data_IF_030720222280
#
_entry.id   IF_030720222280
#
_cell.length_a   1.000
_cell.length_b   1.000
_cell.length_c   1.000
_cell.angle_alpha   90.00
_cell.angle_beta   90.00
_cell.angle_gamma   90.00
#
_symmetry.space_group_name_H-M   'P 1'
#
loop_
_entity.id
_entity.type
_entity.pdbx_description
1 polymer ?
#
# COMPACT_ATOMS: atom_id res chain seq x y z
N UNK A 1 -13.42 -7.70 -1.95
CA UNK A 1 -14.31 -6.45 -2.46
C UNK A 1 -14.76 -6.52 -0.66
N UNK A 2 -14.67 -5.97 0.36
CA UNK A 2 -15.52 -6.14 1.75
C UNK A 2 -16.22 -4.70 1.28
N UNK A 3 -17.44 -4.60 1.11
CA UNK A 3 -18.64 -4.17 1.10
C UNK A 3 -19.47 -3.43 2.56
N UNK A 4 -18.63 -2.41 2.88
CA UNK A 4 -19.05 -1.69 3.69
C UNK A 4 -20.14 -1.26 3.82
N UNK A 5 -21.32 -1.53 4.56
CA UNK A 5 -23.34 -0.12 4.68
C UNK A 5 -22.93 0.73 4.88
N UNK A 6 -23.02 2.10 4.07
CA UNK A 6 -22.89 2.92 4.51
C UNK A 6 -23.93 3.41 5.16
N UNK A 7 -23.44 3.77 6.76
CA UNK A 7 -23.59 4.33 7.73
C UNK A 7 -23.47 3.31 9.05
N UNK A 8 -22.48 2.64 9.18
CA UNK A 8 -21.63 2.03 10.07
C UNK A 8 -20.87 2.96 10.78
N UNK A 9 -21.47 3.49 12.59
CA UNK A 9 -20.10 3.99 13.45
C UNK A 9 -19.37 2.98 13.13
N UNK A 10 -17.85 3.66 12.29
CA UNK A 10 -16.65 1.96 12.62
C UNK A 10 -16.01 2.64 14.08
N UNK A 11 -16.22 1.96 15.13
CA UNK A 11 -15.26 1.86 16.34
C UNK A 11 -13.82 1.87 15.51
N UNK A 12 -12.82 2.88 15.73
CA UNK A 12 -11.59 2.79 15.17
C UNK A 12 -10.68 1.76 15.97
N UNK A 13 -11.08 1.64 17.08
CA UNK A 13 -10.44 0.72 17.98
C UNK A 13 -10.39 -0.86 17.70
N UNK A 14 -11.55 -1.24 16.80
CA UNK A 14 -12.11 -2.66 16.34
C UNK A 14 -11.03 -2.82 14.81
N UNK A 15 -10.82 -1.82 13.94
CA UNK A 15 -10.29 -1.62 13.03
C UNK A 15 -8.93 -2.48 13.19
N UNK A 16 -8.52 -3.56 12.57
CA UNK A 16 -6.91 -3.66 12.60
C UNK A 16 -6.11 -2.33 12.26
N UNK A 17 -5.04 -2.11 13.31
CA UNK A 17 -4.44 -1.46 12.68
C UNK A 17 -3.18 -2.01 12.66
N UNK A 18 -2.64 -2.02 10.91
CA UNK A 18 -1.38 -2.29 10.26
C UNK A 18 -0.61 -1.52 10.86
N UNK A 19 0.43 -2.62 11.29
CA UNK A 19 2.14 -1.40 12.14
C UNK A 19 2.62 -1.62 10.71
N UNK A 20 2.41 -0.45 10.78
CA UNK A 20 3.53 -0.29 9.77
C UNK A 20 5.22 -0.18 9.68
N UNK A 21 5.55 -0.55 10.81
CA UNK A 21 6.87 -0.77 10.89
C UNK A 21 7.38 -2.30 11.00
N UNK A 22 6.43 -2.92 10.49
CA UNK A 22 6.98 -4.28 10.23
C UNK A 22 6.77 -4.58 8.22
N UNK A 23 6.82 -3.55 8.20
CA UNK A 23 7.17 -3.60 6.39
C UNK A 23 7.94 -2.62 5.96
N UNK A 24 8.99 -3.10 5.20
CA UNK A 24 9.87 -2.07 4.35
C UNK A 24 9.12 -1.73 3.07
N UNK A 25 9.25 -0.18 2.98
CA UNK A 25 8.53 0.54 2.36
C UNK A 25 9.19 1.27 1.15
N UNK A 26 8.66 1.22 0.13
CA UNK A 26 9.16 1.91 -1.28
C UNK A 26 8.73 3.15 -1.29
N UNK A 27 9.07 4.52 -1.80
CA UNK A 27 7.73 5.52 -2.08
C UNK A 27 9.03 6.04 -3.45
N UNK A 28 7.92 5.96 -4.25
CA UNK A 28 8.23 6.29 -5.93
C UNK A 28 7.39 7.53 -6.09
N UNK A 29 8.10 8.72 -5.92
CA UNK A 29 7.40 9.77 -6.55
C UNK A 29 7.00 10.14 -8.15
N UNK A 30 6.36 10.29 -8.24
CA UNK A 30 5.59 10.55 -10.23
C UNK A 30 4.68 11.57 -10.45
N UNK A 31 4.92 11.96 -12.00
CA UNK A 31 4.09 12.90 -12.25
C UNK A 31 3.16 12.07 -13.17
N UNK A 32 1.94 11.91 -12.72
CA UNK A 32 0.70 11.21 -13.63
C UNK A 32 0.46 11.99 -14.71
N UNK A 33 -0.29 11.46 -15.28
CA UNK A 33 -0.81 11.82 -17.25
C UNK A 33 -1.47 13.54 -16.77
N UNK A 34 -2.27 13.45 -15.76
CA UNK A 34 -2.82 14.53 -15.51
C UNK A 34 -2.17 15.81 -14.98
N UNK A 35 -0.72 16.00 -15.09
CA UNK A 35 0.07 16.68 -14.26
C UNK A 35 0.27 16.81 -12.65
N UNK A 36 -0.57 15.80 -12.03
CA UNK A 36 -0.51 15.68 -11.02
C UNK A 36 1.02 14.76 -10.20
N UNK A 37 1.29 15.51 -8.78
CA UNK A 37 2.25 15.03 -8.08
C UNK A 37 1.38 13.29 -7.20
N UNK A 38 1.88 12.26 -7.26
CA UNK A 38 1.74 11.25 -7.13
C UNK A 38 2.94 10.44 -6.27
N UNK A 39 2.55 9.88 -5.17
CA UNK A 39 3.57 8.79 -4.57
C UNK A 39 3.14 7.36 -4.77
N UNK A 40 3.99 6.49 -5.31
CA UNK A 40 3.34 4.81 -4.85
C UNK A 40 4.00 4.58 -3.94
N UNK A 41 3.60 3.51 -2.81
CA UNK A 41 3.63 3.72 -1.41
C UNK A 41 3.53 1.72 -1.66
N UNK A 42 4.47 1.18 -2.12
CA UNK A 42 5.05 -0.41 -2.04
C UNK A 42 5.46 -0.81 -0.77
N UNK A 43 4.76 -1.86 0.07
CA UNK A 43 4.85 -2.34 1.05
C UNK A 43 5.05 -3.66 1.02
N UNK A 44 6.37 -3.74 1.67
CA UNK A 44 6.41 -6.03 1.55
C UNK A 44 6.45 -5.86 3.30
N UNK A 45 6.63 -7.14 3.58
CA UNK A 45 6.90 -7.44 5.46
C UNK A 45 8.75 -7.84 5.39
N UNK A 46 8.78 -7.01 6.49
CA UNK A 46 10.38 -6.63 6.45
C UNK A 46 10.97 -7.79 6.48
N UNK A 47 12.25 -8.21 5.51
CA UNK A 47 13.14 -9.15 5.28
C UNK A 47 12.71 -10.34 5.18
N UNK A 48 11.63 -10.29 4.29
CA UNK A 48 10.85 -11.44 3.50
C UNK A 48 11.59 -11.75 2.35
N UNK A 49 11.17 -10.85 1.48
CA UNK A 49 11.62 -10.98 -0.09
C UNK A 49 13.00 -10.32 -0.87
N UNK A 50 13.35 -10.07 0.39
CA UNK A 50 15.04 -9.24 -0.57
C UNK A 50 15.71 -8.53 0.99
N UNK A 51 17.11 -8.88 0.62
CA UNK A 51 17.79 -7.61 1.79
C UNK A 51 18.28 -6.46 1.00
N UNK A 52 18.20 -6.03 0.11
CA UNK A 52 18.55 -4.14 -0.52
C UNK A 52 17.80 -3.92 -2.13
N UNK A 53 17.28 -5.29 -2.86
CA UNK A 53 16.99 -4.50 -4.14
C UNK A 53 15.84 -3.90 -4.10
N UNK A 54 14.48 -4.00 -3.18
CA UNK A 54 13.53 -2.80 -2.80
C UNK A 54 14.05 -1.56 -3.05
N UNK A 55 15.34 -1.27 -2.62
CA UNK A 55 15.69 -0.16 -3.09
C UNK A 55 16.27 0.59 -4.19
N UNK A 56 16.09 -0.20 -5.31
CA UNK A 56 16.90 0.11 -6.75
C UNK A 56 15.71 -0.55 -7.63
N UNK A 57 14.98 -1.60 -7.28
CA UNK A 57 13.44 -2.20 -8.22
C UNK A 57 12.24 -2.01 -7.55
N UNK A 58 11.52 -1.77 -8.37
CA UNK A 58 9.84 -1.82 -8.02
C UNK A 58 9.73 -3.67 -7.58
N UNK A 59 9.40 -3.13 -6.07
CA UNK A 59 9.00 -4.75 -5.77
C UNK A 59 7.92 -5.21 -6.33
N UNK A 60 8.11 -6.77 -7.26
CA UNK A 60 6.63 -7.70 -7.30
C UNK A 60 6.52 -8.44 -6.76
N UNK A 61 5.23 -8.82 -6.50
CA UNK A 61 5.23 -9.89 -6.18
C UNK A 61 3.58 -10.39 -6.66
N UNK A 62 3.88 -12.61 -6.81
CA UNK A 62 2.41 -13.16 -7.55
C UNK A 62 1.62 -13.60 -6.22
N UNK A 63 1.81 -13.36 -5.28
CA UNK A 63 0.72 -13.68 -4.52
C UNK A 63 1.59 -13.06 -2.87
N UNK A 64 0.72 -13.11 -1.61
CA UNK A 64 1.35 -12.14 -0.91
C UNK A 64 0.57 -11.90 0.37
N UNK A 65 -0.96 -12.14 0.56
CA UNK A 65 -1.52 -12.17 1.81
C UNK A 65 -1.35 -10.86 2.24
N UNK A 66 -0.94 -10.48 3.61
CA UNK A 66 -0.70 -9.22 4.35
C UNK A 66 0.29 -8.99 4.22
N UNK A 67 1.29 -9.54 3.32
CA UNK A 67 2.81 -9.45 3.46
C UNK A 67 3.31 -8.46 2.44
N UNK A 68 2.32 -7.92 1.04
CA UNK A 68 2.13 -7.25 0.12
C UNK A 68 1.14 -6.28 -0.14
N UNK A 69 1.34 -4.94 -0.32
CA UNK A 69 0.23 -4.70 -0.50
C UNK A 69 1.08 -2.79 -1.17
N UNK A 70 0.05 -2.28 -2.15
CA UNK A 70 0.56 -1.12 -3.16
C UNK A 70 -0.73 -0.28 -3.12
N UNK A 71 -0.48 1.35 -2.41
CA UNK A 71 -1.42 2.58 -2.65
C UNK A 71 -0.85 3.45 -3.09
N UNK A 72 -1.35 4.45 -4.28
CA UNK A 72 -1.17 5.23 -5.01
C UNK A 72 -1.76 6.78 -4.00
N UNK A 73 -1.00 7.80 -3.72
CA UNK A 73 -1.56 8.59 -3.08
C UNK A 73 -1.34 9.83 -3.73
N UNK A 74 -2.36 10.78 -4.24
CA UNK A 74 -2.17 11.54 -5.18
C UNK A 74 -2.02 12.72 -3.98
N UNK A 75 -0.48 13.91 -3.70
CA UNK A 75 -0.54 15.06 -3.18
C UNK A 75 -1.39 15.97 -3.18
N UNK A 76 -2.09 16.77 -4.51
CA UNK A 76 -2.29 17.89 -5.07
C UNK A 76 -3.67 17.58 -4.54
N UNK A 77 -4.27 16.25 -4.66
CA UNK A 77 -5.98 16.05 -4.25
C UNK A 77 -6.45 15.80 -2.76
N UNK A 78 -5.01 15.77 -2.11
CA UNK A 78 -4.91 15.36 -1.09
C UNK A 78 -5.72 13.85 -0.65
N UNK A 79 -5.72 12.90 -1.58
CA UNK A 79 -6.58 11.80 -1.61
C UNK A 79 -5.44 10.22 -1.67
N UNK A 80 -5.61 9.32 -1.03
CA UNK A 80 -5.45 7.86 -1.67
C UNK A 80 -6.04 7.18 -2.70
N UNK A 81 -5.74 6.32 -3.32
CA UNK A 81 -6.53 6.02 -4.49
C UNK A 81 -5.70 4.37 -4.53
N UNK A 82 -6.63 3.15 -5.14
CA UNK A 82 -5.68 2.01 -6.00
C UNK A 82 -4.92 1.55 -5.43
N UNK A 83 -5.60 1.03 -3.93
CA UNK A 83 -5.52 -0.21 -3.29
C UNK A 83 -5.17 -1.60 -3.64
N UNK A 84 -4.23 -2.20 -3.93
CA UNK A 84 -4.11 -3.26 -4.22
C UNK A 84 -3.12 -4.31 -2.91
N UNK A 85 -4.25 -5.30 -2.83
CA UNK A 85 -3.72 -6.69 -2.05
C UNK A 85 -3.66 -7.76 -2.97
N UNK A 86 -2.73 -8.31 -2.54
CA UNK A 86 -2.30 -9.55 -3.02
C UNK A 86 -3.43 -10.80 -2.45
N UNK A 87 -3.22 -11.75 -2.98
CA UNK A 87 -3.85 -13.01 -2.70
C UNK A 87 -2.77 -13.98 -1.82
N UNK A 88 -3.64 -14.38 -0.76
CA UNK A 88 -3.16 -15.12 0.14
C UNK A 88 -2.83 -16.98 -0.30
N UNK A 89 -1.43 -17.30 -0.42
CA UNK A 89 -0.94 -18.54 -1.04
C UNK A 89 -0.51 -19.26 0.07
#
# INVERSE_FOLDING_TARGET
MVNLPRNQVVNFSEIPTMQLDSYDRQYVAVINQQKEREVWVNCECRGKYDTDSYKYRLVDADDGGDCYFRVKVNLDKHKYHSLSVNGEA
#
